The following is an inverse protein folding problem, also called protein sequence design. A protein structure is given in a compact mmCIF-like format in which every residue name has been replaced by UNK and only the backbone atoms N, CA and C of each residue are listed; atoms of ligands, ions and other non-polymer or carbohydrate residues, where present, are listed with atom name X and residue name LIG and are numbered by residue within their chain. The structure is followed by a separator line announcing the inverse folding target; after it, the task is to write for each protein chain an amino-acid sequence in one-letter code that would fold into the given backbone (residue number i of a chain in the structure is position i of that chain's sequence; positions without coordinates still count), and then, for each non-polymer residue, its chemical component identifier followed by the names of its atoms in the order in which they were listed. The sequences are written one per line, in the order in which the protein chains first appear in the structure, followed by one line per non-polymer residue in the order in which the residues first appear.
data_IF_923965072596
#
_entry.id   IF_923965072596
#
_cell.length_a   1.000
_cell.length_b   1.000
_cell.length_c   1.000
_cell.angle_alpha   90.00
_cell.angle_beta   90.00
_cell.angle_gamma   90.00
#
_symmetry.space_group_name_H-M   'P 1'
#
loop_
_entity.id
_entity.type
_entity.pdbx_description
1 polymer ?
#
# COMPACT_ATOMS: atom_id res chain seq x y z
N UNK A 1 -31.11 11.71 -15.35
CA UNK A 1 -31.05 11.28 -13.74
C UNK A 1 -30.10 11.97 -12.91
N UNK A 2 -30.09 12.93 -12.63
CA UNK A 2 -28.63 13.87 -11.70
C UNK A 2 -28.68 12.72 -10.64
N UNK A 3 -27.37 11.91 -10.48
CA UNK A 3 -27.06 11.38 -9.20
C UNK A 3 -26.94 12.55 -7.94
N UNK A 4 -27.75 12.55 -7.23
CA UNK A 4 -27.39 13.02 -6.01
C UNK A 4 -25.84 13.11 -5.48
N UNK A 5 -25.42 14.52 -5.14
CA UNK A 5 -24.19 14.54 -4.55
C UNK A 5 -23.41 13.20 -3.58
N UNK A 6 -24.92 12.74 -2.73
CA UNK A 6 -24.41 11.66 -1.98
C UNK A 6 -24.02 10.50 -2.71
N UNK A 7 -25.19 10.43 -3.70
CA UNK A 7 -24.47 8.59 -4.31
C UNK A 7 -22.93 8.90 -5.38
N UNK A 8 -22.87 9.74 -5.53
CA UNK A 8 -21.47 10.38 -5.79
C UNK A 8 -20.17 10.01 -4.66
N UNK A 9 -20.44 10.33 -3.83
CA UNK A 9 -19.69 10.77 -2.53
C UNK A 9 -19.38 9.17 -2.03
N UNK A 10 -20.79 8.07 -2.15
CA UNK A 10 -20.51 6.40 -1.91
C UNK A 10 -19.87 6.27 -3.03
N UNK A 11 -19.87 5.82 -3.81
CA UNK A 11 -19.55 5.22 -5.25
C UNK A 11 -17.74 5.87 -5.19
N UNK A 12 -17.37 6.74 -4.80
CA UNK A 12 -15.74 7.03 -4.66
C UNK A 12 -15.53 7.75 -3.42
N UNK A 13 -15.07 6.88 -2.04
CA UNK A 13 -14.56 7.56 -0.88
C UNK A 13 -13.58 8.78 -0.95
N UNK A 14 -14.05 9.90 -1.00
CA UNK A 14 -12.96 11.40 -0.68
C UNK A 14 -12.04 11.15 0.14
N UNK A 15 -10.86 11.70 0.71
CA UNK A 15 -10.24 12.34 1.57
C UNK A 15 -10.74 13.87 1.49
N UNK A 16 -10.85 14.32 3.07
CA UNK A 16 -10.58 16.31 2.82
C UNK A 16 -9.80 16.70 2.01
N UNK A 17 -8.54 16.21 2.20
CA UNK A 17 -7.22 16.37 1.38
C UNK A 17 -7.44 16.49 -0.40
N UNK A 18 -7.95 15.57 -0.75
CA UNK A 18 -8.64 15.30 -2.16
C UNK A 18 -9.67 16.15 -2.64
N UNK A 19 -11.22 16.17 -1.59
CA UNK A 19 -11.81 17.35 -1.89
C UNK A 19 -11.47 18.58 -1.88
N UNK A 20 -10.55 19.21 -1.21
CA UNK A 20 -9.52 20.32 -0.89
C UNK A 20 -9.58 20.75 -2.35
N UNK A 21 -8.25 20.08 -2.85
CA UNK A 21 -7.89 20.02 -4.33
C UNK A 21 -8.65 20.28 -5.16
N UNK A 22 -10.02 19.70 -5.05
CA UNK A 22 -10.92 19.56 -6.09
C UNK A 22 -11.96 20.86 -5.91
N UNK A 23 -12.49 21.46 -4.65
CA UNK A 23 -12.96 22.37 -5.07
C UNK A 23 -12.27 23.68 -5.30
N UNK A 24 -10.56 23.80 -5.21
CA UNK A 24 -9.67 24.68 -5.75
C UNK A 24 -9.39 24.85 -7.00
N UNK A 25 -9.20 23.41 -7.40
CA UNK A 25 -9.02 23.74 -9.37
C UNK A 25 -10.67 23.98 -9.71
N UNK A 26 -12.29 23.96 -8.97
CA UNK A 26 -13.21 24.16 -9.60
C UNK A 26 -13.12 25.73 -9.41
N UNK A 27 -12.19 26.76 -8.83
CA UNK A 27 -12.22 28.12 -8.51
C UNK A 27 -12.94 28.26 -7.55
N UNK A 28 -12.96 27.71 -6.13
CA UNK A 28 -13.87 27.67 -5.09
C UNK A 28 -12.57 29.26 -4.68
N UNK A 29 -12.87 29.97 -3.81
CA UNK A 29 -12.51 30.57 -2.88
C UNK A 29 -11.87 30.00 -1.63
N UNK A 30 -11.06 30.60 -1.61
CA UNK A 30 -9.84 29.34 -0.05
C UNK A 30 -10.64 29.51 1.12
N UNK A 31 -11.35 31.24 1.63
CA UNK A 31 -12.07 31.15 2.37
C UNK A 31 -12.82 30.43 2.31
N UNK A 32 -13.73 29.81 1.91
CA UNK A 32 -15.17 29.32 1.65
C UNK A 32 -14.90 27.78 1.94
N UNK A 33 -13.78 27.08 1.18
CA UNK A 33 -13.51 25.65 0.98
C UNK A 33 -13.37 24.84 2.89
N UNK A 34 -12.77 25.48 3.49
CA UNK A 34 -12.41 24.98 4.99
C UNK A 34 -14.06 24.94 5.58
N UNK A 35 -14.64 25.84 5.94
CA UNK A 35 -16.01 25.83 6.23
C UNK A 35 -17.33 24.65 5.33
N UNK A 36 -17.13 24.66 4.13
CA UNK A 36 -17.45 23.53 3.61
C UNK A 36 -17.19 22.18 3.81
N UNK A 37 -16.01 21.73 3.58
CA UNK A 37 -15.05 20.53 4.29
C UNK A 37 -15.54 20.00 5.70
N UNK A 38 -15.60 21.14 7.06
CA UNK A 38 -16.66 21.29 7.95
C UNK A 38 -17.74 20.33 8.09
N UNK A 39 -18.37 21.07 7.14
CA UNK A 39 -19.75 20.40 7.17
C UNK A 39 -20.00 19.62 6.27
N UNK A 40 -19.17 18.94 5.88
CA UNK A 40 -19.10 17.36 5.26
C UNK A 40 -18.43 16.68 6.13
N UNK A 41 -17.66 16.93 7.00
CA UNK A 41 -17.45 16.08 7.97
C UNK A 41 -18.23 15.88 8.92
N UNK A 42 -19.32 16.66 9.73
CA UNK A 42 -19.85 16.60 10.38
C UNK A 42 -21.07 16.00 10.11
N UNK A 43 -21.84 16.22 8.91
CA UNK A 43 -22.67 15.07 8.09
C UNK A 43 -22.25 13.59 7.84
N UNK A 44 -20.71 13.15 7.93
CA UNK A 44 -19.83 12.41 7.97
C UNK A 44 -20.20 11.75 6.55
N UNK A 45 -19.73 12.67 5.71
CA UNK A 45 -19.32 12.34 4.19
C UNK A 45 -18.19 12.51 3.84
N UNK A 46 -17.13 13.06 4.96
CA UNK A 46 -15.94 12.74 4.75
C UNK A 46 -15.19 12.33 6.22
N UNK A 47 -14.80 10.56 6.16
CA UNK A 47 -14.37 10.20 7.41
C UNK A 47 -12.92 9.86 6.61
N UNK A 48 -12.07 10.93 7.44
CA UNK A 48 -10.44 10.19 6.80
C UNK A 48 -9.86 8.95 7.55
N UNK A 49 -10.48 8.87 8.85
CA UNK A 49 -10.07 7.66 9.53
C UNK A 49 -10.67 6.12 8.75
N UNK A 50 -11.70 6.27 8.01
CA UNK A 50 -12.38 5.60 8.06
C UNK A 50 -11.86 5.05 6.48
N UNK A 51 -11.65 6.06 5.75
CA UNK A 51 -11.19 5.99 4.31
C UNK A 51 -9.59 5.47 4.27
N UNK A 52 -8.76 5.95 5.55
CA UNK A 52 -7.52 4.56 6.13
C UNK A 52 -7.29 4.09 6.16
N UNK A 53 -8.40 3.36 6.64
CA UNK A 53 -8.95 1.51 7.75
C UNK A 53 -9.16 1.09 6.26
N UNK A 54 -9.86 1.74 5.40
CA UNK A 54 -10.39 0.80 4.02
C UNK A 54 -9.41 0.53 3.50
N UNK A 55 -8.85 2.02 2.99
CA UNK A 55 -7.46 1.91 1.96
C UNK A 55 -6.31 1.04 2.53
N UNK A 56 -5.83 1.04 3.52
CA UNK A 56 -5.06 -0.54 4.16
C UNK A 56 -5.28 -1.51 4.26
N UNK A 57 -6.60 -1.84 4.67
CA UNK A 57 -6.97 -3.12 4.44
C UNK A 57 -6.69 -3.74 2.49
N UNK A 58 -7.73 -3.22 2.00
CA UNK A 58 -7.98 -3.31 0.80
C UNK A 58 -6.10 -3.18 0.09
N UNK A 59 -5.23 -2.02 -0.01
CA UNK A 59 -4.48 -2.60 -0.79
C UNK A 59 -3.09 -3.18 0.01
N UNK A 60 -2.85 -3.81 1.65
CA UNK A 60 -2.52 -5.11 1.98
C UNK A 60 -3.06 -6.04 1.34
N UNK A 61 -4.31 -6.39 1.19
CA UNK A 61 -4.93 -7.52 -0.03
C UNK A 61 -4.33 -7.68 -0.92
N UNK A 62 -4.66 -6.74 -1.68
CA UNK A 62 -4.33 -6.25 -3.36
C UNK A 62 -2.97 -6.22 -3.65
N UNK A 63 -2.52 -5.55 -2.99
CA UNK A 63 -1.01 -5.14 -3.43
C UNK A 63 0.17 -5.15 -2.85
N UNK A 64 -0.29 -6.22 -1.41
CA UNK A 64 0.33 -6.15 -0.38
C UNK A 64 1.89 -5.44 -0.34
N UNK A 65 1.39 -3.79 -0.08
CA UNK A 65 1.85 -2.62 0.03
C UNK A 65 3.06 -2.77 1.92
N UNK A 66 3.90 -2.51 1.93
CA UNK A 66 4.34 -2.33 3.55
C UNK A 66 3.60 -1.12 3.86
N UNK A 67 3.87 -0.98 5.36
CA UNK A 67 3.74 0.17 6.07
C UNK A 67 4.18 1.11 5.62
N UNK A 68 5.57 1.58 5.16
CA UNK A 68 5.95 2.93 4.68
C UNK A 68 5.17 3.29 2.81
N UNK A 69 4.98 2.04 2.46
CA UNK A 69 4.32 2.49 0.87
C UNK A 69 3.05 2.93 1.34
N UNK A 70 1.85 2.53 2.45
CA UNK A 70 1.07 2.84 2.44
C UNK A 70 1.05 3.96 3.24
N UNK A 71 1.95 4.36 3.93
CA UNK A 71 2.00 6.12 4.35
C UNK A 71 2.20 6.59 3.61
N UNK A 72 2.84 6.66 2.78
CA UNK A 72 3.40 7.41 1.70
C UNK A 72 2.00 7.61 0.92
N UNK A 73 1.35 6.22 0.31
CA UNK A 73 0.24 6.70 -0.46
C UNK A 73 -0.96 7.55 0.40
N UNK A 74 -1.17 7.34 1.79
CA UNK A 74 -2.19 7.74 2.41
C UNK A 74 -1.62 9.32 2.51
N UNK A 75 -0.40 9.55 2.66
CA UNK A 75 0.08 10.97 2.42
C UNK A 75 -0.38 12.02 1.39
N UNK A 76 -0.47 11.14 0.39
CA UNK A 76 -0.37 11.54 -0.83
C UNK A 76 -2.20 12.31 -1.19
N UNK A 77 -2.81 11.54 -0.06
CA UNK A 77 -4.13 11.42 -0.04
C UNK A 77 -4.62 12.82 0.64
N UNK A 78 -3.66 13.02 1.60
CA UNK A 78 -3.74 13.99 2.77
C UNK A 78 -4.44 13.68 3.55
N UNK A 79 -3.92 12.35 3.94
CA UNK A 79 -4.09 11.75 5.47
C UNK A 79 -3.14 11.10 6.30
N UNK A 80 -2.83 12.04 7.38
CA UNK A 80 -1.39 12.05 7.75
C UNK A 80 -2.13 11.65 9.32
N UNK A 81 -0.44 11.54 10.06
CA UNK A 81 -0.67 11.26 11.55
C UNK A 81 -1.28 10.72 11.96
N UNK A 82 -2.02 11.06 13.14
CA UNK A 82 -2.98 9.92 14.28
C UNK A 82 -3.79 8.99 13.28
N UNK A 83 -4.52 9.42 12.30
CA UNK A 83 -5.57 8.68 11.25
C UNK A 83 -5.21 7.75 11.01
N UNK A 84 -3.82 7.97 10.03
CA UNK A 84 -2.91 7.53 9.20
C UNK A 84 -2.30 6.10 10.10
N UNK A 85 -1.91 6.56 11.10
CA UNK A 85 -0.85 5.61 11.95
C UNK A 85 -2.03 4.30 12.32
N UNK A 86 -2.77 4.46 12.88
CA UNK A 86 -4.11 4.03 14.12
C UNK A 86 -4.40 3.00 12.45
N UNK A 87 -4.59 3.00 11.56
CA UNK A 87 -5.18 2.24 10.15
C UNK A 87 -3.44 1.78 10.22
N UNK A 88 -2.30 1.98 9.82
CA UNK A 88 -1.01 1.72 9.75
C UNK A 88 -1.24 0.18 10.36
N UNK A 89 -1.86 0.40 12.15
CA UNK A 89 -1.47 -0.65 13.31
C UNK A 89 -2.32 -2.29 13.07
N UNK A 90 -3.05 -1.76 11.87
CA UNK A 90 -3.97 -3.18 11.83
C UNK A 90 -2.55 -3.99 11.03
N UNK A 91 -1.19 -3.86 10.33
CA UNK A 91 -0.53 -4.25 9.78
C UNK A 91 1.03 -4.26 10.57
N UNK A 92 0.81 -5.94 10.66
CA UNK A 92 1.92 -6.17 11.75
C UNK A 92 3.54 -6.66 10.98
N UNK A 93 4.54 -6.34 11.36
CA UNK A 93 5.72 -7.30 10.98
C UNK A 93 5.64 -8.58 10.35
N UNK A 94 5.04 -9.34 11.31
CA UNK A 94 4.56 -10.88 10.94
C UNK A 94 4.11 -10.65 9.60
N UNK A 95 3.01 -10.19 8.84
CA UNK A 95 2.10 -9.91 7.91
C UNK A 95 2.60 -9.21 7.00
N UNK A 96 3.67 -8.50 6.85
CA UNK A 96 4.14 -7.96 6.21
C UNK A 96 5.31 -8.71 5.49
N UNK A 97 6.19 -9.43 6.51
CA UNK A 97 7.20 -10.41 6.47
C UNK A 97 6.47 -11.51 5.26
N UNK A 98 5.54 -12.26 5.66
CA UNK A 98 4.65 -13.27 4.71
C UNK A 98 4.47 -12.79 3.42
N UNK A 99 3.86 -11.67 3.64
CA UNK A 99 3.47 -10.97 2.20
C UNK A 99 4.78 -11.01 1.14
N UNK A 100 5.92 -10.02 1.84
CA UNK A 100 7.10 -10.15 0.79
C UNK A 100 7.45 -11.18 0.34
N UNK A 101 7.50 -12.20 1.36
CA UNK A 101 7.86 -13.83 1.50
C UNK A 101 7.16 -14.43 0.43
N UNK A 102 5.46 -14.18 0.27
CA UNK A 102 4.52 -14.64 -1.03
C UNK A 102 4.86 -14.13 -2.47
N UNK A 103 5.02 -12.71 -2.43
CA UNK A 103 5.81 -11.73 -3.24
C UNK A 103 6.96 -12.69 -4.53
N UNK A 104 7.92 -13.14 -3.46
CA UNK A 104 8.83 -13.79 -3.72
C UNK A 104 8.74 -15.15 -4.25
N UNK A 105 7.97 -15.96 -3.66
CA UNK A 105 7.69 -16.75 -4.32
C UNK A 105 6.75 -17.01 -5.51
N UNK A 106 6.20 -16.16 -5.29
CA UNK A 106 5.77 -15.81 -6.59
C UNK A 106 6.35 -16.02 -8.17
N UNK A 107 7.58 -15.14 -7.55
CA UNK A 107 8.88 -14.91 -8.92
C UNK A 107 9.84 -15.67 -9.21
N UNK A 108 9.65 -17.15 -8.23
CA UNK A 108 10.09 -18.44 -8.41
C UNK A 108 9.59 -19.16 -9.11
N UNK A 109 10.12 -19.59 -10.26
CA UNK A 109 9.42 -20.58 -11.20
C UNK A 109 10.12 -21.75 -10.94
N UNK A 110 9.33 -22.77 -11.08
CA UNK A 110 9.94 -24.07 -11.31
C UNK A 110 10.98 -23.79 -12.44
N UNK A 111 12.44 -24.97 -12.44
CA UNK A 111 13.45 -25.35 -13.05
C UNK A 111 14.54 -24.16 -13.40
N UNK A 112 14.12 -23.00 -12.67
CA UNK A 112 15.15 -21.52 -12.57
C UNK A 112 16.00 -22.50 -11.82
N UNK A 113 17.45 -22.55 -12.84
CA UNK A 113 19.10 -23.11 -12.16
C UNK A 113 19.35 -21.52 -11.52
N UNK A 114 19.30 -21.62 -9.99
CA UNK A 114 19.94 -20.70 -9.13
C UNK A 114 21.14 -21.44 -8.52
N UNK A 115 21.88 -22.17 -9.38
CA UNK A 115 23.45 -22.80 -8.71
C UNK A 115 24.24 -22.25 -9.55
N UNK A 116 23.74 -21.60 -10.83
CA UNK A 116 24.89 -20.19 -11.44
C UNK A 116 24.91 -18.90 -10.37
N UNK A 117 25.66 -18.62 -10.29
CA UNK A 117 26.17 -17.23 -9.16
C UNK A 117 25.54 -16.19 -9.71
N UNK A 118 25.76 -16.23 -10.98
CA UNK A 118 25.28 -14.63 -11.87
C UNK A 118 23.91 -14.76 -11.82
N UNK A 119 23.00 -16.13 -12.40
CA UNK A 119 21.57 -16.09 -12.45
C UNK A 119 21.53 -15.44 -10.62
N UNK A 120 21.39 -16.22 -10.10
CA UNK A 120 21.30 -15.66 -8.45
C UNK A 120 21.21 -14.99 -7.90
N UNK A 121 22.53 -13.75 -8.60
CA UNK A 121 22.71 -12.37 -8.13
C UNK A 121 21.64 -11.41 -9.06
N UNK A 122 21.28 -12.29 -10.12
CA UNK A 122 20.28 -11.05 -10.96
C UNK A 122 19.14 -11.20 -10.43
N UNK A 123 18.38 -12.43 -10.26
CA UNK A 123 17.33 -12.89 -9.83
C UNK A 123 17.36 -12.38 -8.47
N UNK A 124 17.85 -12.28 -7.20
CA UNK A 124 18.05 -11.00 -6.62
C UNK A 124 18.16 -9.70 -6.25
N UNK A 125 18.90 -9.19 -7.47
CA UNK A 125 18.44 -7.87 -7.73
C UNK A 125 16.99 -7.99 -8.14
N UNK A 126 16.72 -8.34 -9.06
CA UNK A 126 15.29 -8.28 -9.56
C UNK A 126 13.66 -8.52 -8.32
N UNK A 127 14.21 -9.24 -7.40
CA UNK A 127 13.56 -9.44 -5.80
C UNK A 127 13.74 -8.34 -5.30
N UNK A 128 15.08 -7.95 -4.95
CA UNK A 128 15.03 -6.42 -3.99
C UNK A 128 14.20 -5.21 -4.53
N UNK A 129 14.61 -4.97 -6.15
CA UNK A 129 14.04 -3.91 -6.26
C UNK A 129 12.51 -3.88 -6.66
N UNK A 130 12.00 -5.21 -7.20
CA UNK A 130 10.11 -5.15 -6.56
C UNK A 130 9.27 -5.01 -5.34
N UNK A 131 10.48 -5.82 -4.28
CA UNK A 131 9.90 -5.28 -2.42
C UNK A 131 10.18 -3.93 -2.23
N UNK A 132 11.15 -2.99 -2.98
CA UNK A 132 11.85 -1.48 -2.79
C UNK A 132 10.37 -0.73 -3.04
N UNK A 133 10.05 -1.04 -4.63
CA UNK A 133 8.87 -0.57 -5.08
C UNK A 133 7.81 -0.80 -4.17
N UNK A 134 7.66 -1.78 -3.48
CA UNK A 134 6.67 -2.11 -2.43
C UNK A 134 6.55 -1.51 -0.94
N UNK A 135 7.60 -0.65 -0.96
CA UNK A 135 8.31 -0.30 0.17
C UNK A 135 8.44 -0.76 0.94
N UNK A 136 9.39 -2.29 1.08
CA UNK A 136 9.88 -2.86 2.15
C UNK A 136 11.41 -2.68 2.02
N UNK A 137 11.85 -2.61 3.50
CA UNK A 137 13.06 -1.81 3.70
C UNK A 137 14.11 -3.35 3.37
N UNK A 138 15.12 -2.71 2.44
CA UNK A 138 16.57 -3.54 2.39
C UNK A 138 16.24 -4.64 3.32
N UNK A 139 17.03 -4.62 4.69
CA UNK A 139 16.79 -5.53 5.62
C UNK A 139 16.02 -6.52 5.70
N UNK A 140 14.57 -6.31 5.71
CA UNK A 140 13.51 -6.89 5.24
C UNK A 140 13.62 -8.06 4.49
N UNK A 141 13.81 -6.68 3.03
CA UNK A 141 13.34 -8.01 1.54
C UNK A 141 14.78 -9.00 1.46
N UNK A 142 16.11 -8.54 1.73
CA UNK A 142 17.52 -9.42 1.83
C UNK A 142 16.87 -10.44 2.80
N UNK A 143 16.42 -10.58 4.11
CA UNK A 143 16.64 -11.32 4.91
C UNK A 143 15.18 -12.67 4.57
N UNK A 144 14.02 -12.18 3.57
CA UNK A 144 13.08 -13.16 2.52
C UNK A 144 13.65 -13.64 1.87
N UNK A 145 14.33 -12.66 1.21
CA UNK A 145 14.63 -13.19 -0.55
C UNK A 145 16.01 -14.14 -0.01
N UNK A 146 16.54 -14.23 1.09
CA UNK A 146 17.99 -15.46 1.54
C UNK A 146 17.15 -16.63 2.05
N UNK A 147 16.03 -16.84 2.64
CA UNK A 147 15.45 -17.71 3.28
C UNK A 147 14.32 -18.53 2.20
N UNK A 148 13.65 -17.68 1.23
CA UNK A 148 12.68 -18.05 0.19
C UNK A 148 13.85 -19.00 -0.40
N UNK A 149 15.06 -18.33 -1.08
CA UNK A 149 16.15 -18.83 -2.01
C UNK A 149 16.52 -20.35 -1.47
N UNK A 150 16.66 -20.35 -0.15
CA UNK A 150 17.64 -21.39 0.71
C UNK A 150 16.42 -22.54 0.73
N UNK A 151 15.32 -22.25 0.26
CA UNK A 151 13.82 -23.07 0.46
C UNK A 151 13.45 -23.58 -0.83
N UNK A 152 13.72 -22.89 -1.91
CA UNK A 152 13.62 -23.38 -3.11
C UNK A 152 14.92 -24.10 -3.45
N UNK A 153 16.44 -23.95 -3.19
CA UNK A 153 17.34 -24.68 -3.51
C UNK A 153 17.28 -26.56 -2.59
N UNK A 154 16.63 -25.86 -1.28
CA UNK A 154 16.18 -27.34 -0.81
C UNK A 154 15.13 -28.49 -1.85
N UNK A 155 14.14 -28.06 -1.75
CA UNK A 155 13.11 -28.54 -3.16
C UNK A 155 13.55 -28.72 -3.88
N UNK A 156 14.71 -28.68 -4.67
CA UNK A 156 15.23 -28.94 -5.91
C UNK A 156 16.37 -30.30 -5.73
N UNK A 157 16.83 -30.32 -4.49
CA UNK A 157 17.57 -31.44 -3.83
C UNK A 157 16.58 -32.67 -3.80
N UNK A 158 15.44 -32.52 -3.25
CA UNK A 158 14.20 -33.38 -2.61
C UNK A 158 13.70 -34.60 -3.91
N UNK A 159 14.33 -33.93 -5.41
CA UNK A 159 13.86 -35.00 -6.92
C UNK A 159 14.98 -35.53 -7.60
#
# INVERSE_FOLDING_TARGET
RQMCIRDRLAYSAKTRGQLRKKLQSEGFETELIEPLLDKFEAAKLIDDAEYAQTFVAQKSRTKKLSRTALRRELAERGVRGEEAENALAQRTDEQEREDAAELVRKKLRPGMDLSDRAEKDKVTRRLLGMLARRGYSSSVSMSVIREELAAYGAEDELW
#
